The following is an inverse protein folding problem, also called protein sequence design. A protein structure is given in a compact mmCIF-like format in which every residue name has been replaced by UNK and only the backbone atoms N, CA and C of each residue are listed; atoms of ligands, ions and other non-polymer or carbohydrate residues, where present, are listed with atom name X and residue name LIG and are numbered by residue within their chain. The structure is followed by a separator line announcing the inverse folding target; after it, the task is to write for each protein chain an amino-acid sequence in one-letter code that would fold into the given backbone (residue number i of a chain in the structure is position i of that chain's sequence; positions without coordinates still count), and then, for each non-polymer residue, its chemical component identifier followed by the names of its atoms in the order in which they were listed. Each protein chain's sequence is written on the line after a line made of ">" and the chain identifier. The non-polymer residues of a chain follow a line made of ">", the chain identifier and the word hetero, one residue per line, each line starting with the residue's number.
data_IF_906919087593
#
_entry.id   IF_906919087593
#
_cell.length_a   1.000
_cell.length_b   1.000
_cell.length_c   1.000
_cell.angle_alpha   90.00
_cell.angle_beta   90.00
_cell.angle_gamma   90.00
#
_symmetry.space_group_name_H-M   'P 1'
#
loop_
_entity.id
_entity.type
_entity.pdbx_description
1 polymer ?
#
# COMPACT_ATOMS: atom_id res chain seq x y z
N UNK A 1 -2.01 -41.44 5.98
CA UNK A 1 -2.52 -41.10 7.76
C UNK A 1 -3.92 -40.77 6.39
N UNK A 2 -4.99 -41.01 7.40
CA UNK A 2 -5.94 -41.38 6.77
C UNK A 2 -6.72 -40.12 7.58
N UNK A 3 -7.85 -39.13 6.73
CA UNK A 3 -8.47 -37.85 7.49
C UNK A 3 -9.12 -38.26 8.66
N UNK A 4 -9.86 -39.68 9.24
CA UNK A 4 -10.18 -39.74 10.53
C UNK A 4 -8.98 -39.87 11.24
N UNK A 5 -7.92 -39.86 10.90
CA UNK A 5 -6.45 -40.23 12.16
C UNK A 5 -6.18 -38.95 12.31
N UNK A 6 -6.34 -37.85 11.39
CA UNK A 6 -6.49 -36.23 12.11
C UNK A 6 -7.46 -35.71 12.89
N UNK A 7 -8.25 -35.99 12.65
CA UNK A 7 -9.51 -36.32 13.51
C UNK A 7 -9.59 -36.18 14.77
N UNK A 8 -9.34 -37.40 15.10
CA UNK A 8 -9.00 -38.52 16.61
C UNK A 8 -7.93 -37.58 17.26
N UNK A 9 -6.58 -37.04 16.54
CA UNK A 9 -5.99 -36.36 17.10
C UNK A 9 -6.00 -35.12 17.45
N UNK A 10 -6.99 -34.29 16.73
CA UNK A 10 -7.89 -32.92 17.18
C UNK A 10 -8.54 -32.98 18.51
N UNK A 11 -9.51 -33.97 18.79
CA UNK A 11 -10.21 -34.53 19.36
C UNK A 11 -9.35 -34.83 20.53
N UNK A 12 -8.44 -35.33 20.78
CA UNK A 12 -7.68 -35.70 21.64
C UNK A 12 -6.91 -34.68 22.43
N UNK A 13 -7.02 -33.29 22.20
CA UNK A 13 -5.95 -32.18 22.63
C UNK A 13 -7.01 -31.77 23.70
N UNK A 14 -6.65 -31.81 24.95
CA UNK A 14 -6.91 -31.02 26.14
C UNK A 14 -7.62 -29.91 25.81
N UNK A 15 -8.88 -29.63 26.17
CA UNK A 15 -9.46 -28.23 25.84
C UNK A 15 -8.90 -27.31 26.53
N UNK A 16 -8.46 -27.11 27.63
CA UNK A 16 -7.61 -26.36 28.19
C UNK A 16 -6.46 -25.31 26.89
N UNK A 17 -5.99 -26.38 26.19
CA UNK A 17 -4.43 -26.10 25.42
C UNK A 17 -5.27 -25.42 24.17
N UNK A 18 -6.59 -25.58 23.99
CA UNK A 18 -6.92 -25.27 23.23
C UNK A 18 -7.85 -23.64 23.39
N UNK A 19 -8.26 -23.13 24.35
CA UNK A 19 -8.40 -22.10 24.87
C UNK A 19 -7.37 -21.46 25.35
N UNK A 20 -6.16 -21.85 26.01
CA UNK A 20 -4.97 -21.26 26.32
C UNK A 20 -4.32 -20.74 24.63
N UNK A 21 -3.71 -21.24 24.05
CA UNK A 21 -3.44 -21.00 22.61
C UNK A 21 -4.62 -19.90 21.81
N UNK A 22 -5.91 -20.07 21.74
CA UNK A 22 -6.57 -18.71 21.19
C UNK A 22 -6.61 -17.56 22.18
N UNK A 23 -6.29 -17.81 23.10
CA UNK A 23 -6.27 -16.07 24.20
C UNK A 23 -5.05 -15.66 23.69
N UNK A 24 -4.10 -16.38 23.69
CA UNK A 24 -2.47 -16.10 23.47
C UNK A 24 -2.49 -15.37 21.65
N UNK A 25 -3.78 -16.05 20.92
CA UNK A 25 -3.39 -15.27 19.51
C UNK A 25 -4.09 -13.95 19.51
N UNK A 26 -4.71 -13.85 20.37
CA UNK A 26 -6.08 -12.57 20.48
C UNK A 26 -5.30 -11.41 21.40
N UNK A 27 -4.07 -11.92 22.52
CA UNK A 27 -3.60 -10.80 22.86
C UNK A 27 -2.42 -10.59 22.28
N UNK A 28 -2.09 -11.27 21.40
CA UNK A 28 -1.07 -11.00 20.31
C UNK A 28 -1.87 -10.28 19.42
N UNK A 29 -2.86 -10.62 18.81
CA UNK A 29 -3.57 -10.06 17.53
C UNK A 29 -4.15 -8.85 17.97
N UNK A 30 -4.71 -8.81 18.97
CA UNK A 30 -5.39 -7.03 18.99
C UNK A 30 -4.59 -5.86 19.19
N UNK A 31 -3.08 -6.06 19.86
CA UNK A 31 -2.51 -4.94 20.24
C UNK A 31 -1.67 -4.81 18.34
N UNK A 32 -1.68 -6.01 18.18
CA UNK A 32 -0.78 -5.46 16.59
C UNK A 32 -2.01 -4.86 15.61
N UNK A 33 -3.06 -5.47 15.76
CA UNK A 33 -4.47 -5.03 14.42
C UNK A 33 -4.73 -3.58 14.98
N UNK A 34 -5.05 -2.68 16.82
CA UNK A 34 -4.74 -1.48 17.00
C UNK A 34 -3.94 -0.85 16.36
N UNK A 35 -2.13 -1.07 16.57
CA UNK A 35 -1.08 -0.36 15.95
C UNK A 35 -0.89 -0.34 14.40
N UNK A 36 -1.79 -1.12 13.79
CA UNK A 36 -1.91 -1.36 12.20
C UNK A 36 -2.93 -0.45 11.98
N UNK A 37 -3.75 -0.04 12.57
CA UNK A 37 -4.99 1.01 12.91
C UNK A 37 -4.42 2.28 13.02
N UNK A 38 -3.55 2.90 13.50
CA UNK A 38 -3.28 3.58 14.54
C UNK A 38 -1.99 3.91 13.24
N UNK A 39 -1.08 2.92 12.84
CA UNK A 39 -0.44 3.57 11.48
C UNK A 39 -1.38 3.85 10.33
N UNK A 40 -2.43 3.38 9.56
CA UNK A 40 -3.03 3.74 8.79
C UNK A 40 -3.22 5.15 9.09
N UNK A 41 -4.20 5.26 9.85
CA UNK A 41 -5.10 7.04 10.44
C UNK A 41 -3.97 7.91 10.46
N UNK A 42 -2.38 7.63 10.78
CA UNK A 42 -1.14 8.25 10.66
C UNK A 42 -1.14 8.93 9.04
N UNK A 43 -0.99 7.87 8.59
CA UNK A 43 -0.62 7.34 7.06
C UNK A 43 -1.60 8.39 5.97
N UNK A 44 -3.30 8.20 6.45
CA UNK A 44 -4.28 8.66 5.80
C UNK A 44 -3.97 10.36 6.15
N UNK A 45 -3.81 10.76 7.59
CA UNK A 45 -3.87 12.11 7.98
C UNK A 45 -2.45 12.78 7.21
N UNK A 46 -1.46 12.28 7.10
CA UNK A 46 0.25 12.72 6.24
C UNK A 46 -0.72 12.95 4.65
N UNK A 47 -0.67 12.02 4.18
CA UNK A 47 -1.28 12.10 3.09
C UNK A 47 -2.49 13.09 2.51
N UNK A 48 -3.41 13.25 3.65
CA UNK A 48 -4.33 14.59 3.13
C UNK A 48 -3.82 15.63 3.41
N UNK A 49 -3.40 16.18 4.68
CA UNK A 49 -2.27 16.99 4.90
C UNK A 49 -1.44 17.69 3.43
N UNK A 50 -0.84 16.74 2.76
CA UNK A 50 -0.04 17.39 2.00
C UNK A 50 -1.02 17.56 0.18
N UNK A 51 -2.08 16.72 0.19
CA UNK A 51 -2.83 17.28 -0.40
C UNK A 51 -3.69 18.14 -0.86
N UNK A 52 -4.16 18.92 0.72
CA UNK A 52 -4.89 20.07 0.69
C UNK A 52 -4.00 20.92 0.71
N UNK A 53 -2.45 20.91 1.17
CA UNK A 53 -1.99 21.84 0.75
C UNK A 53 -1.50 22.11 -0.57
N UNK A 54 -1.19 21.16 -1.57
CA UNK A 54 -1.01 21.54 -3.15
C UNK A 54 -2.39 21.50 -4.04
N UNK A 55 -3.79 21.94 -2.98
CA UNK A 55 -4.72 21.92 -4.04
C UNK A 55 -5.11 21.33 -4.69
N UNK A 56 -5.07 19.69 -4.22
CA UNK A 56 -5.59 18.75 -5.11
C UNK A 56 -7.02 18.60 -5.02
N UNK A 57 -7.90 18.44 -5.92
CA UNK A 57 -9.43 18.48 -5.89
C UNK A 57 -9.91 17.09 -5.50
N UNK A 58 -9.59 15.97 -5.34
CA UNK A 58 -9.73 14.84 -4.68
C UNK A 58 -9.18 14.28 -3.19
N UNK A 59 -8.58 15.35 -2.46
CA UNK A 59 -8.00 15.00 -0.98
C UNK A 59 -8.47 14.37 0.20
N UNK A 60 -10.24 14.37 0.09
CA UNK A 60 -10.60 13.50 0.89
C UNK A 60 -10.44 11.74 0.73
N UNK A 61 -10.13 11.10 -0.93
CA UNK A 61 -10.00 10.22 -0.71
C UNK A 61 -8.70 9.15 0.02
N UNK A 62 -7.81 10.10 0.55
CA UNK A 62 -6.69 10.23 1.22
C UNK A 62 -7.11 8.44 2.26
N UNK A 63 -8.45 8.97 2.70
CA UNK A 63 -8.80 7.81 3.50
C UNK A 63 -8.90 6.32 2.79
N UNK A 64 -9.44 6.21 1.86
CA UNK A 64 -9.60 4.95 1.35
C UNK A 64 -7.95 4.36 0.38
N UNK A 65 -8.02 2.85 1.11
CA UNK A 65 -6.74 2.47 0.81
C UNK A 65 -6.53 2.50 -0.58
N UNK A 66 -7.31 2.07 -1.95
CA UNK A 66 -7.27 2.11 -2.73
C UNK A 66 -7.34 3.48 -3.36
N UNK A 67 -7.21 4.90 -2.86
CA UNK A 67 -7.54 5.79 -3.48
C UNK A 67 -6.51 6.65 -3.07
N UNK A 68 -6.08 6.12 -1.89
CA UNK A 68 -4.48 6.52 -1.17
C UNK A 68 -3.45 6.85 -2.52
N UNK A 69 -3.54 5.64 -3.27
CA UNK A 69 -2.59 4.92 -4.05
C UNK A 69 -2.52 6.41 -5.58
N UNK A 70 -4.11 6.76 -5.66
CA UNK A 70 -4.23 7.89 -6.67
C UNK A 70 -3.53 9.29 -6.35
N UNK A 71 -4.17 9.74 -5.35
CA UNK A 71 -3.01 11.16 -4.54
C UNK A 71 -2.23 10.37 -4.79
N UNK A 72 -1.03 9.01 -4.12
CA UNK A 72 -0.07 9.46 -4.50
C UNK A 72 0.79 9.77 -5.76
N UNK A 73 0.42 8.64 -6.44
CA UNK A 73 0.27 9.49 -7.86
C UNK A 73 0.11 10.86 -8.68
N UNK A 74 -1.02 11.16 -7.83
CA UNK A 74 -1.13 12.64 -8.94
C UNK A 74 0.29 13.30 -8.18
N UNK A 75 0.09 13.57 -6.94
CA UNK A 75 1.89 14.47 -6.33
C UNK A 75 2.91 14.33 -6.86
N UNK A 76 3.41 12.52 -7.40
CA UNK A 76 4.31 12.16 -8.50
C UNK A 76 4.28 13.30 -9.69
N UNK A 77 3.04 13.03 -10.13
CA UNK A 77 2.77 13.35 -11.31
C UNK A 77 3.27 15.18 -11.37
N UNK A 78 2.19 16.17 -10.44
CA UNK A 78 2.56 17.21 -10.15
C UNK A 78 4.14 17.50 -10.10
N UNK A 79 4.66 16.46 -9.32
CA UNK A 79 6.25 17.24 -9.42
C UNK A 79 6.95 16.56 -10.86
N UNK A 80 7.03 15.78 -11.48
CA UNK A 80 7.04 15.52 -13.01
C UNK A 80 6.93 17.32 -13.66
N UNK A 81 5.67 17.37 -13.97
CA UNK A 81 5.50 18.40 -14.75
C UNK A 81 6.00 20.12 -13.96
N UNK A 82 6.07 20.04 -12.72
CA UNK A 82 7.10 21.05 -12.32
C UNK A 82 8.97 20.93 -12.39
N UNK A 83 9.69 19.36 -13.01
CA UNK A 83 10.52 18.98 -13.32
C UNK A 83 10.84 19.27 -15.00
N UNK A 84 10.11 20.29 -15.70
CA UNK A 84 9.55 19.69 -17.17
C UNK A 84 9.77 18.24 -17.61
N UNK A 85 9.86 17.17 -16.88
CA UNK A 85 10.11 15.82 -17.64
C UNK A 85 8.62 15.13 -17.79
N UNK A 86 8.72 14.41 -19.04
CA UNK A 86 7.17 14.21 -19.77
C UNK A 86 6.35 13.66 -18.78
N UNK A 87 4.87 13.90 -19.04
CA UNK A 87 3.61 13.52 -18.36
C UNK A 87 3.42 11.83 -18.33
N UNK A 88 4.28 11.02 -17.21
CA UNK A 88 3.87 9.93 -17.23
C UNK A 88 2.49 9.77 -16.10
N UNK A 89 1.45 9.34 -16.81
CA UNK A 89 0.07 9.29 -15.53
C UNK A 89 0.62 8.25 -14.54
N UNK A 90 1.36 8.52 -13.49
CA UNK A 90 1.63 7.56 -12.34
C UNK A 90 0.91 7.68 -11.51
N UNK A 91 -0.36 8.48 -11.37
CA UNK A 91 -1.89 8.61 -11.11
C UNK A 91 -2.71 7.07 -11.08
N UNK A 92 -2.70 6.92 -12.89
CA UNK A 92 -3.48 5.88 -13.31
C UNK A 92 -3.03 4.35 -13.02
N UNK A 93 -1.88 4.45 -13.44
CA UNK A 93 -0.65 3.10 -13.19
C UNK A 93 -0.48 2.79 -11.79
N UNK A 94 -0.64 3.52 -11.44
CA UNK A 94 -0.41 3.10 -9.61
C UNK A 94 -1.70 2.93 -8.44
N UNK A 95 -2.58 3.34 -9.27
CA UNK A 95 -4.33 2.86 -8.73
C UNK A 95 -4.63 1.81 -9.27
N UNK A 96 -4.32 1.70 -10.75
CA UNK A 96 -4.54 0.27 -11.47
C UNK A 96 -3.98 -0.82 -10.95
N UNK A 97 -2.74 -1.06 -10.57
CA UNK A 97 -1.86 -1.88 -10.33
C UNK A 97 -2.68 -2.10 -8.39
N UNK A 98 -3.15 -1.64 -7.72
CA UNK A 98 -3.40 -1.61 -6.76
C UNK A 98 -4.91 -2.04 -6.79
N UNK A 99 -5.65 -2.22 -7.62
CA UNK A 99 -7.20 -2.71 -7.83
C UNK A 99 -6.56 -4.10 -8.48
N UNK A 100 -5.88 -3.86 -9.55
CA UNK A 100 -5.55 -5.56 -9.90
C UNK A 100 -4.87 -6.33 -8.72
N UNK A 101 -4.11 -6.15 -7.76
CA UNK A 101 -3.70 -6.70 -6.35
C UNK A 101 -4.80 -7.19 -5.69
N UNK A 102 -5.59 -5.97 -5.38
CA UNK A 102 -7.19 -6.33 -4.55
C UNK A 102 -8.15 -7.72 -5.33
N UNK A 103 -8.16 -7.41 -6.58
CA UNK A 103 -8.91 -8.42 -7.35
C UNK A 103 -8.49 -9.79 -6.68
N UNK A 104 -7.36 -9.23 -7.40
CA UNK A 104 -6.15 -11.14 -7.30
C UNK A 104 -6.36 -11.68 -6.21
N UNK A 105 -5.96 -11.08 -5.07
CA UNK A 105 -5.98 -11.35 -3.84
C UNK A 105 -7.57 -11.93 -3.11
N UNK A 106 -8.42 -11.78 -3.38
CA UNK A 106 -9.80 -12.03 -3.69
C UNK A 106 -10.11 -13.27 -4.43
N UNK A 107 -9.46 -12.98 -5.26
CA UNK A 107 -10.24 -14.20 -6.33
C UNK A 107 -8.75 -15.37 -5.70
N UNK A 108 -7.39 -15.12 -5.79
CA UNK A 108 -6.77 -16.19 -4.42
C UNK A 108 -7.42 -16.55 -3.14
N UNK A 109 -7.82 -16.10 -2.43
CA UNK A 109 -8.42 -16.34 -1.43
C UNK A 109 -9.66 -17.32 -1.67
N UNK A 110 -10.89 -17.04 -2.67
CA UNK A 110 -12.05 -17.95 -3.24
C UNK A 110 -11.43 -18.84 -3.50
N UNK A 111 -10.00 -18.85 -4.11
CA UNK A 111 -9.78 -20.08 -5.34
C UNK A 111 -9.04 -21.12 -4.22
N UNK A 112 -8.58 -20.88 -3.34
CA UNK A 112 -7.53 -21.32 -2.00
C UNK A 112 -8.09 -23.00 -0.99
N UNK A 113 -9.69 -23.40 -1.25
CA UNK A 113 -10.38 -24.02 -0.91
C UNK A 113 -10.69 -25.10 -2.20
N UNK A 114 -10.35 -25.11 -3.39
CA UNK A 114 -10.64 -26.41 -4.89
C UNK A 114 -9.39 -27.25 -4.21
N UNK A 115 -9.36 -28.66 -4.46
CA UNK A 115 -8.28 -29.28 -4.83
C UNK A 115 -7.47 -29.23 -5.92
N UNK A 116 -6.76 -28.39 -6.14
CA UNK A 116 -6.10 -28.13 -7.53
C UNK A 116 -4.37 -28.19 -7.59
N UNK A 117 -3.67 -28.87 -6.52
CA UNK A 117 -2.52 -28.61 -5.96
C UNK A 117 -1.60 -28.20 -6.38
N UNK A 118 -1.84 -28.53 -8.04
CA UNK A 118 -1.06 -27.92 -9.44
C UNK A 118 -0.84 -26.28 -9.62
N UNK A 119 -2.07 -25.35 -8.88
CA UNK A 119 -2.17 -24.06 -9.13
C UNK A 119 -2.04 -22.98 -8.18
N UNK A 120 -1.34 -23.74 -6.71
CA UNK A 120 -1.15 -22.98 -5.79
C UNK A 120 0.42 -21.95 -6.20
N UNK A 121 0.98 -22.89 -7.12
CA UNK A 121 2.59 -22.69 -7.37
C UNK A 121 2.54 -21.55 -8.42
N UNK A 122 1.28 -21.45 -9.76
CA UNK A 122 1.50 -20.61 -10.27
C UNK A 122 1.10 -19.26 -10.00
N UNK A 123 -0.29 -19.37 -8.73
CA UNK A 123 -0.50 -18.65 -8.07
C UNK A 123 0.31 -17.75 -6.98
N UNK A 124 1.10 -18.50 -6.23
CA UNK A 124 1.98 -17.74 -5.53
C UNK A 124 3.27 -17.10 -6.69
N UNK A 125 3.32 -17.11 -7.48
CA UNK A 125 4.76 -16.63 -8.14
C UNK A 125 3.91 -15.57 -9.39
N UNK A 126 2.49 -15.38 -9.61
CA UNK A 126 1.62 -14.33 -9.93
C UNK A 126 1.90 -13.32 -8.75
N UNK A 127 1.73 -13.36 -7.53
CA UNK A 127 1.40 -13.14 -6.22
C UNK A 127 3.06 -12.27 -6.08
N UNK A 128 4.08 -12.89 -5.69
CA UNK A 128 5.56 -12.45 -6.02
C UNK A 128 6.00 -11.53 -7.61
N UNK A 129 5.26 -11.49 -8.45
CA UNK A 129 5.58 -10.55 -9.74
C UNK A 129 4.68 -9.31 -9.37
N UNK A 130 3.58 -9.64 -8.55
CA UNK A 130 2.73 -8.19 -8.73
C UNK A 130 3.47 -7.42 -7.52
N UNK A 131 3.73 -8.41 -6.27
CA UNK A 131 4.25 -7.33 -5.20
C UNK A 131 5.80 -6.82 -5.89
N UNK A 132 6.34 -7.52 -6.79
CA UNK A 132 7.74 -6.58 -7.40
C UNK A 132 6.92 -5.92 -8.02
N UNK A 133 6.49 -5.59 -9.11
CA UNK A 133 5.91 -4.79 -10.04
C UNK A 133 5.33 -3.29 -8.97
N UNK A 134 4.82 -3.95 -7.97
CA UNK A 134 4.51 -2.64 -7.30
C UNK A 134 5.38 -1.57 -6.35
N UNK A 135 6.44 -2.65 -6.11
CA UNK A 135 7.67 -2.10 -5.58
C UNK A 135 8.91 -0.97 -6.21
N UNK A 136 8.62 -1.67 -7.43
CA UNK A 136 9.46 -0.87 -8.61
C UNK A 136 8.50 0.17 -9.53
N UNK A 137 7.41 0.48 -9.10
CA UNK A 137 6.51 1.42 -9.22
C UNK A 137 6.67 2.41 -8.43
N UNK A 138 6.72 2.15 -7.17
CA UNK A 138 6.93 2.61 -5.63
C UNK A 138 8.17 3.22 -5.63
N UNK A 139 9.47 2.81 -6.31
CA UNK A 139 10.47 3.32 -6.42
C UNK A 139 10.76 4.19 -7.42
N UNK A 140 9.69 4.59 -8.54
CA UNK A 140 9.81 5.00 -9.42
C UNK A 140 9.29 6.50 -9.18
N UNK A 141 8.32 6.10 -8.64
CA UNK A 141 7.48 7.52 -7.25
C UNK A 141 8.47 8.18 -6.06
N UNK A 142 9.31 7.27 -5.61
CA UNK A 142 9.76 7.70 -4.70
C UNK A 142 11.30 8.09 -5.19
N UNK A 143 11.71 8.30 -6.69
CA UNK A 143 12.42 8.74 -7.51
C UNK A 143 12.19 10.02 -7.78
N UNK A 144 10.68 9.95 -8.42
CA UNK A 144 10.16 11.27 -8.80
C UNK A 144 10.32 12.44 -8.08
N UNK A 145 9.97 11.96 -6.46
CA UNK A 145 9.94 12.58 -5.24
C UNK A 145 10.98 13.35 -4.56
N UNK A 146 11.75 12.39 -4.17
CA UNK A 146 13.07 12.49 -3.77
C UNK A 146 14.74 12.54 -3.58
N UNK A 147 14.23 12.60 -5.56
CA UNK A 147 15.65 12.82 -5.92
C UNK A 147 16.94 11.58 -5.81
N UNK A 148 17.99 12.08 -5.75
CA UNK A 148 19.07 11.05 -5.36
C UNK A 148 19.03 10.33 -4.04
N UNK A 149 18.32 10.69 -3.13
CA UNK A 149 18.69 9.85 -1.92
C UNK A 149 17.12 9.10 -1.92
N UNK A 150 16.93 8.39 -2.62
CA UNK A 150 15.79 7.73 -3.01
C UNK A 150 15.75 6.17 -2.52
N UNK A 151 16.71 6.07 -2.76
CA UNK A 151 17.64 4.42 -2.04
C UNK A 151 17.25 3.60 -0.60
N UNK A 152 17.63 4.62 -0.01
CA UNK A 152 17.58 4.57 1.68
C UNK A 152 16.10 4.58 2.42
N UNK A 153 15.21 5.69 1.69
CA UNK A 153 13.70 5.44 1.90
C UNK A 153 13.39 3.85 1.17
N UNK A 154 13.63 3.84 0.26
CA UNK A 154 13.20 2.08 -0.07
C UNK A 154 13.53 0.84 0.48
N UNK A 155 14.68 0.93 1.02
CA UNK A 155 15.42 -0.36 1.92
C UNK A 155 14.43 0.11 3.22
N UNK A 156 14.13 0.80 3.80
CA UNK A 156 13.43 1.71 5.10
C UNK A 156 12.03 0.73 4.42
N UNK A 157 11.42 1.17 3.59
CA UNK A 157 10.16 0.87 2.81
C UNK A 157 10.19 -0.91 2.91
N UNK A 158 10.84 -1.53 2.65
CA UNK A 158 10.72 -2.77 2.62
C UNK A 158 11.01 -3.78 4.07
N UNK A 159 11.41 -2.99 4.81
CA UNK A 159 11.88 -4.05 5.98
C UNK A 159 10.88 -3.09 7.00
N UNK A 160 10.08 -1.80 7.12
CA UNK A 160 9.20 -1.25 8.05
C UNK A 160 7.88 -0.98 6.81
N UNK A 161 7.77 -1.60 5.64
CA UNK A 161 6.25 -1.37 4.71
C UNK A 161 5.79 -0.23 5.28
N UNK A 162 4.46 0.29 6.30
CA UNK A 162 4.08 1.29 6.17
C UNK A 162 4.49 2.32 6.85
N UNK A 163 5.59 2.43 7.97
CA UNK A 163 5.51 3.18 8.41
C UNK A 163 6.57 4.35 7.82
N UNK A 164 7.51 3.99 7.06
CA UNK A 164 8.78 4.50 5.95
C UNK A 164 7.86 5.72 4.88
N UNK A 165 6.65 4.83 4.98
CA UNK A 165 5.71 4.89 3.73
C UNK A 165 5.28 6.72 4.22
N UNK A 166 4.68 6.66 5.80
CA UNK A 166 4.31 7.57 6.20
C UNK A 166 5.33 8.90 7.13
N UNK A 167 6.21 8.20 7.12
CA UNK A 167 7.53 9.39 7.67
C UNK A 167 8.11 10.07 6.49
N UNK A 168 8.71 9.16 5.28
CA UNK A 168 9.02 9.68 4.06
C UNK A 168 7.85 10.90 3.82
N UNK A 169 6.78 11.26 3.35
CA UNK A 169 5.99 11.86 3.30
C UNK A 169 5.79 12.84 4.13
N UNK A 170 5.91 12.60 5.37
CA UNK A 170 6.28 13.40 6.50
C UNK A 170 7.13 14.38 6.28
N UNK A 171 8.90 13.88 5.88
CA UNK A 171 9.99 14.29 5.96
C UNK A 171 9.37 15.81 4.15
N UNK A 172 8.98 15.30 3.49
CA UNK A 172 8.35 15.97 2.11
C UNK A 172 7.38 17.34 2.44
N UNK A 173 6.82 16.65 3.48
CA UNK A 173 6.17 17.95 4.03
C UNK A 173 6.86 19.25 4.95
N UNK A 174 7.80 19.21 5.59
CA UNK A 174 8.75 20.66 6.09
C UNK A 174 9.42 20.55 4.80
N UNK A 175 9.96 20.18 3.70
CA UNK A 175 10.88 20.50 2.26
C UNK A 175 9.66 21.63 1.69
N UNK A 176 8.16 21.05 1.40
CA UNK A 176 7.38 21.94 0.64
C UNK A 176 6.81 23.39 1.27
N UNK A 177 7.46 23.58 2.21
CA UNK A 177 7.26 24.76 2.87
C UNK A 177 7.91 26.01 2.96
N UNK A 178 8.65 25.87 1.22
CA UNK A 178 9.34 26.40 0.90
C UNK A 178 9.17 27.28 -0.68
N UNK A 179 8.18 26.18 -1.43
CA UNK A 179 7.87 26.04 -2.47
C UNK A 179 6.39 27.00 -3.24
N UNK A 180 6.85 28.02 -4.00
CA UNK A 180 5.74 28.82 -4.51
C UNK A 180 4.25 27.92 -5.32
N UNK A 181 3.64 28.28 -5.03
CA UNK A 181 1.93 27.38 -5.28
C UNK A 181 1.14 28.02 -6.83
N UNK A 182 2.11 28.10 -7.76
CA UNK A 182 1.64 28.89 -9.07
C UNK A 182 1.30 27.24 -10.00
N UNK A 183 1.51 26.31 -9.67
CA UNK A 183 1.25 24.98 -10.53
C UNK A 183 0.13 25.13 -11.69
N UNK A 184 -0.34 25.82 -12.50
CA UNK A 184 -1.73 25.78 -13.21
C UNK A 184 -2.42 24.34 -13.35
N UNK A 185 -3.28 24.70 -12.27
CA UNK A 185 -4.10 23.28 -12.22
C UNK A 185 -4.43 22.66 -13.93
N UNK A 186 -4.44 21.37 -14.18
CA UNK A 186 -4.54 20.78 -15.44
C UNK A 186 -5.78 20.74 -15.59
N UNK A 187 -7.03 21.31 -14.89
CA UNK A 187 -8.49 22.00 -15.75
C UNK A 187 -8.28 22.97 -16.95
N UNK A 188 -6.73 24.15 -17.15
CA UNK A 188 -7.31 24.98 -17.80
C UNK A 188 -6.35 24.51 -19.60
N UNK A 189 -6.37 23.43 -19.62
CA UNK A 189 -5.78 22.97 -20.43
C UNK A 189 -6.93 23.01 -22.16
N UNK A 190 -8.12 22.62 -21.55
CA UNK A 190 -9.37 22.71 -22.79
C UNK A 190 -9.94 23.96 -23.00
N UNK A 191 -9.43 25.44 -22.52
CA UNK A 191 -10.52 26.33 -23.59
C UNK A 191 -9.22 27.36 -23.90
N UNK A 192 -8.96 26.86 -24.90
CA UNK A 192 -9.15 27.90 -25.96
C UNK A 192 -9.61 26.87 -27.30
#
# INVERSE_FOLDING_TARGET
>A
MSFQTFQEMVEQIPQELLSMTFILLLILFIPLFLFCIALYCFHSNALYTIAKRRRLRHCWMAWCPILSSYILGEIADQQLLAEGKNDRNYRMVYTIIQIVNFVFSIVSLLVSEGSFGSFEALNSLISIVLIVCQALIFDSILRSLYGPHHAGLLVCSILFGAIVQTFALYLKKESDLGVPTNIPSASNVNTI
#
